data_IF_741827854472
#
_entry.id   IF_741827854472
#
_cell.length_a   1.000
_cell.length_b   1.000
_cell.length_c   1.000
_cell.angle_alpha   90.00
_cell.angle_beta   90.00
_cell.angle_gamma   90.00
#
_symmetry.space_group_name_H-M   'P 1'
#
loop_
_entity.id
_entity.type
_entity.pdbx_description
1 polymer ?
#
# COMPACT_ATOMS: atom_id res chain seq x y z
N UNK A 1 21.01 23.37 -0.55
CA UNK A 1 19.79 24.20 -0.43
C UNK A 1 19.14 23.08 0.65
N UNK A 2 18.55 23.81 1.90
CA UNK A 2 18.69 23.44 3.45
C UNK A 2 16.98 22.04 3.01
N UNK A 3 17.14 21.45 3.40
CA UNK A 3 16.62 19.81 3.74
C UNK A 3 15.23 20.04 4.90
N UNK A 4 14.12 19.76 4.82
CA UNK A 4 13.01 20.07 5.79
C UNK A 4 12.73 18.51 6.18
N UNK A 5 12.16 18.76 8.08
CA UNK A 5 11.59 17.55 8.59
C UNK A 5 10.41 17.63 8.25
N UNK A 6 9.65 16.64 7.54
CA UNK A 6 8.50 16.52 7.30
C UNK A 6 7.77 15.15 7.64
N UNK A 7 6.68 15.04 8.12
CA UNK A 7 6.10 13.94 8.15
C UNK A 7 4.26 13.81 7.49
N UNK A 8 3.83 12.85 7.02
CA UNK A 8 3.18 12.71 5.66
C UNK A 8 2.87 11.95 4.92
N UNK A 9 1.69 12.32 4.03
CA UNK A 9 1.50 11.31 2.70
C UNK A 9 0.96 12.23 1.87
N UNK A 10 1.42 12.12 0.54
CA UNK A 10 0.88 12.70 -0.39
C UNK A 10 0.09 11.48 -0.98
N UNK A 11 -1.03 11.88 -1.52
CA UNK A 11 -1.63 10.20 -2.73
C UNK A 11 -1.28 11.88 -4.28
N UNK A 12 -0.34 11.10 -4.50
CA UNK A 12 0.40 11.38 -6.20
C UNK A 12 -0.14 10.51 -7.49
N UNK A 13 -0.55 11.68 -8.35
CA UNK A 13 -0.86 11.03 -9.82
C UNK A 13 0.29 10.99 -10.38
N UNK A 14 0.83 9.19 -10.47
CA UNK A 14 2.22 8.94 -11.02
C UNK A 14 1.56 9.11 -12.91
N UNK A 15 2.57 10.41 -13.44
CA UNK A 15 2.17 9.91 -14.81
C UNK A 15 2.86 8.90 -15.78
N UNK A 16 2.60 8.94 -17.03
CA UNK A 16 3.14 7.60 -17.71
C UNK A 16 4.90 8.13 -18.11
N UNK A 17 5.13 7.11 -18.23
CA UNK A 17 6.52 6.78 -18.65
C UNK A 17 7.71 7.41 -18.01
N UNK A 18 7.49 7.27 -16.65
CA UNK A 18 8.85 7.50 -15.59
C UNK A 18 8.49 6.45 -14.93
N UNK A 19 9.39 5.84 -13.99
CA UNK A 19 9.82 4.85 -12.96
C UNK A 19 9.01 5.47 -11.51
N UNK A 20 8.55 4.85 -10.81
CA UNK A 20 8.30 4.87 -9.79
C UNK A 20 9.00 5.93 -8.38
N UNK A 21 10.55 5.14 -8.64
CA UNK A 21 11.33 5.39 -7.89
C UNK A 21 12.05 6.86 -8.68
N UNK A 22 11.93 7.22 -10.00
CA UNK A 22 12.30 8.48 -10.49
C UNK A 22 11.49 9.87 -9.85
N UNK A 23 10.44 8.96 -9.58
CA UNK A 23 9.31 10.39 -9.74
C UNK A 23 9.00 10.58 -7.89
N UNK A 24 9.71 9.86 -7.72
CA UNK A 24 9.69 9.50 -5.88
C UNK A 24 10.50 10.58 -5.44
N UNK A 25 11.63 10.34 -6.10
CA UNK A 25 12.91 11.22 -5.84
C UNK A 25 12.95 13.21 -6.35
N UNK A 26 12.07 13.03 -7.03
CA UNK A 26 11.06 14.38 -7.49
C UNK A 26 10.73 14.85 -7.02
N UNK A 27 9.26 14.30 -6.42
CA UNK A 27 8.81 14.63 -4.99
C UNK A 27 9.39 14.73 -3.98
N UNK A 28 10.49 14.00 -3.79
CA UNK A 28 11.28 14.36 -2.37
C UNK A 28 12.13 15.59 -2.65
N UNK A 29 12.20 15.49 -3.66
CA UNK A 29 13.21 17.14 -3.81
C UNK A 29 12.41 18.79 -4.16
N UNK A 30 11.02 18.25 -4.51
CA UNK A 30 9.93 19.24 -4.46
C UNK A 30 9.70 19.85 -2.93
N UNK A 31 9.52 18.61 -2.15
CA UNK A 31 9.33 18.98 -0.64
C UNK A 31 10.24 19.10 0.18
N UNK A 32 11.75 19.27 -0.89
CA UNK A 32 13.07 19.31 0.36
C UNK A 32 12.98 18.32 1.57
N UNK A 33 12.35 17.21 1.20
CA UNK A 33 11.88 16.31 2.33
C UNK A 33 13.57 15.41 2.71
N UNK A 34 13.81 15.00 3.88
CA UNK A 34 14.74 14.49 4.32
C UNK A 34 14.28 12.69 4.09
N UNK A 35 13.58 12.28 4.08
CA UNK A 35 12.57 10.84 4.40
C UNK A 35 12.04 10.95 3.31
N UNK A 36 11.87 10.03 2.03
CA UNK A 36 10.54 9.64 1.48
C UNK A 36 10.23 8.20 1.29
N UNK A 37 9.62 7.60 0.56
CA UNK A 37 9.26 6.23 0.56
C UNK A 37 7.97 6.35 -0.26
N UNK A 38 7.75 5.07 -1.54
CA UNK A 38 6.45 4.91 -2.21
C UNK A 38 5.56 3.79 -1.02
N UNK A 39 4.67 3.35 -1.80
CA UNK A 39 3.57 2.45 -0.90
C UNK A 39 3.07 1.17 -2.00
N UNK A 40 3.78 1.25 -2.96
CA UNK A 40 3.90 -0.06 -4.04
C UNK A 40 3.99 0.23 -5.32
N UNK A 41 5.28 0.22 -6.01
CA UNK A 41 5.63 0.77 -7.55
C UNK A 41 4.45 0.56 -7.88
N UNK A 42 4.46 1.47 -9.21
CA UNK A 42 4.04 1.45 -10.54
C UNK A 42 4.51 0.83 -11.71
N UNK A 43 4.39 0.28 -12.47
CA UNK A 43 5.42 0.09 -13.89
C UNK A 43 5.47 1.58 -14.75
N UNK A 44 6.54 1.91 -15.64
CA UNK A 44 6.88 3.19 -16.13
C UNK A 44 5.99 3.24 -16.96
N UNK A 45 4.94 2.58 -17.75
CA UNK A 45 3.75 2.64 -18.78
C UNK A 45 2.54 2.57 -18.03
N UNK A 46 2.49 2.32 -16.79
CA UNK A 46 0.99 2.89 -15.82
C UNK A 46 0.73 4.45 -15.16
N UNK A 47 -0.05 4.91 -14.83
CA UNK A 47 -0.25 5.80 -14.00
C UNK A 47 -1.22 5.75 -13.45
N UNK A 48 -1.21 6.63 -12.38
CA UNK A 48 -2.35 6.71 -11.31
C UNK A 48 -2.11 7.07 -10.20
N UNK A 49 -2.54 6.37 -8.83
CA UNK A 49 -2.23 6.64 -7.47
C UNK A 49 -1.23 5.81 -6.81
N UNK A 50 0.06 6.86 -7.06
CA UNK A 50 1.26 6.13 -6.31
C UNK A 50 1.29 7.07 -4.91
N UNK A 51 0.99 7.02 -3.26
CA UNK A 51 1.23 7.01 -2.15
C UNK A 51 2.69 7.38 -2.33
N UNK A 52 2.71 8.93 -1.57
CA UNK A 52 4.22 9.16 -1.08
C UNK A 52 4.57 9.78 0.26
N UNK A 53 5.35 8.38 1.11
CA UNK A 53 4.98 8.94 2.54
C UNK A 53 6.64 9.64 3.50
N UNK A 54 6.49 10.53 3.87
CA UNK A 54 7.69 11.53 3.93
C UNK A 54 7.73 11.64 5.48
N UNK A 55 9.16 11.00 5.79
CA UNK A 55 9.53 11.58 7.04
C UNK A 55 9.21 10.12 7.78
N UNK A 56 8.28 9.64 9.37
CA UNK A 56 7.87 8.93 9.86
C UNK A 56 6.99 8.25 9.33
N UNK A 57 5.98 8.13 8.27
CA UNK A 57 5.01 7.93 7.68
C UNK A 57 5.81 6.65 6.56
N UNK A 58 6.94 6.93 6.86
CA UNK A 58 8.17 6.04 5.66
C UNK A 58 7.89 4.54 6.57
N UNK A 59 7.73 4.45 8.13
CA UNK A 59 7.75 3.15 8.61
C UNK A 59 7.04 2.78 8.47
N UNK A 60 5.39 2.96 8.16
CA UNK A 60 4.37 2.15 7.99
C UNK A 60 3.85 1.89 6.37
N UNK A 61 5.14 2.14 5.63
CA UNK A 61 4.54 1.84 3.89
C UNK A 61 4.34 0.70 3.90
N UNK A 62 5.19 -0.48 4.63
CA UNK A 62 4.90 -1.81 4.39
C UNK A 62 3.55 -2.24 4.85
N UNK A 63 3.17 -1.74 5.57
CA UNK A 63 1.37 -1.97 6.06
C UNK A 63 0.31 -1.88 5.13
N UNK A 64 0.45 -1.26 4.08
CA UNK A 64 0.01 -0.26 3.09
C UNK A 64 0.24 -1.65 1.66
N UNK A 65 1.56 -1.96 1.65
CA UNK A 65 1.81 -3.14 0.46
C UNK A 65 0.88 -3.90 0.48
N UNK A 66 0.01 -4.45 1.31
CA UNK A 66 -0.70 -5.80 1.58
C UNK A 66 -2.45 -4.58 1.59
N UNK A 67 -2.75 -3.64 0.58
CA UNK A 67 -4.02 -3.03 0.51
C UNK A 67 -4.41 -3.85 -0.71
N UNK A 68 -5.47 -3.87 -1.19
CA UNK A 68 -6.24 -3.78 -1.98
C UNK A 68 -6.13 -2.88 -2.81
N UNK A 69 -6.61 -2.93 -4.48
CA UNK A 69 -5.91 -1.78 -5.21
C UNK A 69 -7.20 -2.43 -6.34
N UNK A 70 -7.60 -1.25 -7.32
CA UNK A 70 -8.17 -1.21 -8.26
C UNK A 70 -7.42 -0.79 -9.43
N UNK A 71 -7.29 -1.25 -10.84
CA UNK A 71 -6.93 -0.65 -12.10
C UNK A 71 -7.94 -0.58 -13.09
N UNK A 72 -7.80 0.62 -13.94
CA UNK A 72 -8.44 0.41 -15.22
C UNK A 72 -7.34 0.07 -16.41
N UNK A 73 -7.41 -0.56 -17.09
CA UNK A 73 -6.54 -1.51 -18.06
C UNK A 73 -7.30 -1.14 -19.43
N UNK A 74 -6.52 -0.97 -20.44
CA UNK A 74 -6.81 -0.97 -21.79
C UNK A 74 -6.11 -2.57 -21.96
N UNK A 75 -6.55 -3.71 -22.57
CA UNK A 75 -5.88 -4.46 -23.29
C UNK A 75 -5.78 -4.46 -24.91
N UNK A 76 -4.75 -4.79 -25.50
CA UNK A 76 -5.21 -5.17 -26.94
C UNK A 76 -5.01 -6.56 -27.19
N UNK A 77 -5.80 -7.09 -27.60
CA UNK A 77 -6.04 -8.35 -28.31
C UNK A 77 -5.47 -8.64 -29.47
N UNK A 78 -4.96 -9.80 -29.77
CA UNK A 78 -4.36 -10.46 -31.31
C UNK A 78 -2.44 -10.35 -31.17
N UNK A 79 -2.34 -9.20 -30.25
CA UNK A 79 -0.74 -9.14 -30.33
C UNK A 79 -0.41 -9.24 -28.67
N UNK A 80 0.63 -10.43 -28.77
CA UNK A 80 1.23 -10.42 -27.40
C UNK A 80 2.78 -10.27 -27.16
N UNK A 81 3.54 -9.68 -26.37
CA UNK A 81 4.77 -9.19 -26.11
C UNK A 81 5.40 -10.10 -24.99
N UNK A 82 6.82 -10.01 -25.21
CA UNK A 82 7.64 -10.51 -24.13
C UNK A 82 7.36 -10.10 -22.69
N UNK A 83 6.80 -9.01 -22.06
CA UNK A 83 6.78 -8.26 -21.04
C UNK A 83 5.50 -7.86 -20.92
N UNK A 84 4.31 -8.64 -21.89
CA UNK A 84 2.79 -8.37 -21.39
C UNK A 84 2.25 -7.13 -21.60
N UNK A 85 2.95 -5.88 -21.76
CA UNK A 85 2.31 -4.75 -21.84
C UNK A 85 3.15 -3.98 -23.40
N UNK A 86 2.93 -2.64 -24.01
CA UNK A 86 3.55 -2.18 -25.04
C UNK A 86 5.17 -2.02 -25.54
N UNK A 87 5.65 -2.03 -23.76
CA UNK A 87 7.29 -1.50 -24.39
C UNK A 87 7.68 -3.06 -24.63
N UNK A 88 7.27 -4.32 -24.88
CA UNK A 88 8.08 -5.28 -25.12
C UNK A 88 8.12 -5.66 -26.70
N UNK A 89 8.56 -6.91 -26.77
CA UNK A 89 8.42 -7.39 -28.39
C UNK A 89 7.47 -8.24 -28.88
N UNK A 90 7.31 -7.97 -29.75
CA UNK A 90 5.52 -8.94 -30.26
C UNK A 90 6.62 -9.86 -30.41
N UNK A 91 6.14 -11.00 -29.81
CA UNK A 91 6.36 -12.78 -29.68
C UNK A 91 5.15 -13.36 -30.63
N UNK A 92 4.18 -12.63 -30.75
CA UNK A 92 2.87 -13.96 -31.26
C UNK A 92 1.89 -12.37 -31.65
N UNK A 93 1.58 -12.86 -32.89
CA UNK A 93 0.09 -11.64 -33.88
C UNK A 93 -0.50 -13.16 -34.40
N UNK A 94 -1.90 -13.08 -33.77
CA UNK A 94 -3.23 -13.72 -34.22
C UNK A 94 -4.47 -12.85 -34.13
N UNK A 95 -5.26 -13.31 -35.77
CA UNK A 95 -6.15 -12.20 -35.75
C UNK A 95 -7.65 -12.62 -34.19
N UNK A 96 -8.30 -11.81 -34.19
CA UNK A 96 -9.48 -11.18 -32.88
C UNK A 96 -10.47 -12.04 -33.44
N UNK A 97 -10.68 -13.21 -32.75
CA UNK A 97 -12.14 -13.61 -33.31
C UNK A 97 -13.10 -13.84 -32.17
N UNK A 98 -13.09 -13.12 -31.35
CA UNK A 98 -13.97 -13.33 -30.16
C UNK A 98 -15.25 -12.38 -29.79
N UNK A 99 -16.40 -12.56 -29.69
CA UNK A 99 -17.30 -11.55 -29.19
C UNK A 99 -17.27 -11.51 -27.50
N UNK A 100 -17.71 -10.10 -27.11
CA UNK A 100 -18.15 -9.68 -25.82
C UNK A 100 -18.61 -10.89 -25.48
N UNK A 101 -19.73 -11.67 -25.39
CA UNK A 101 -20.35 -12.54 -24.51
C UNK A 101 -19.42 -13.65 -24.25
N UNK A 102 -18.19 -13.42 -25.07
CA UNK A 102 -16.91 -14.79 -25.04
C UNK A 102 -15.81 -14.33 -23.95
N UNK A 103 -16.04 -13.17 -23.97
CA UNK A 103 -14.76 -12.24 -23.54
C UNK A 103 -15.16 -12.79 -21.71
N UNK A 104 -16.80 -12.06 -21.79
CA UNK A 104 -17.54 -12.13 -20.50
C UNK A 104 -17.47 -13.31 -19.87
N UNK A 105 -18.13 -14.53 -20.66
CA UNK A 105 -17.70 -16.08 -19.89
C UNK A 105 -16.22 -16.00 -19.43
N UNK A 106 -15.18 -16.05 -20.31
CA UNK A 106 -13.90 -16.67 -19.76
C UNK A 106 -13.35 -15.52 -18.12
N UNK A 107 -14.25 -14.31 -18.56
CA UNK A 107 -13.71 -13.42 -17.45
C UNK A 107 -14.29 -14.10 -15.85
N UNK A 108 -15.70 -14.23 -16.15
CA UNK A 108 -16.38 -15.24 -15.40
C UNK A 108 -16.12 -16.39 -14.71
N UNK A 109 -15.46 -17.44 -16.12
CA UNK A 109 -15.07 -18.72 -15.26
C UNK A 109 -14.07 -18.71 -15.14
N UNK A 110 -12.75 -18.28 -14.76
CA UNK A 110 -11.25 -17.94 -14.68
C UNK A 110 -10.74 -16.75 -14.24
N UNK A 111 -11.08 -15.52 -13.98
CA UNK A 111 -10.46 -14.86 -13.31
C UNK A 111 -11.52 -13.32 -12.21
N UNK A 112 -11.88 -14.20 -11.79
CA UNK A 112 -13.08 -14.17 -10.04
C UNK A 112 -12.80 -15.17 -9.55
N UNK A 113 -12.48 -14.39 -7.90
CA UNK A 113 -12.14 -15.31 -6.86
C UNK A 113 -10.77 -14.98 -6.82
N UNK A 114 -10.49 -16.21 -5.88
CA UNK A 114 -9.35 -16.79 -5.29
C UNK A 114 -8.75 -17.96 -6.50
N UNK A 115 -7.92 -17.13 -7.10
CA UNK A 115 -6.89 -17.86 -8.14
C UNK A 115 -5.21 -18.34 -7.75
N UNK A 116 -4.65 -18.83 -8.83
CA UNK A 116 -3.03 -18.78 -8.89
C UNK A 116 -2.90 -17.90 -9.78
N UNK A 117 -1.82 -16.98 -10.13
CA UNK A 117 -1.40 -16.27 -10.85
C UNK A 117 0.22 -16.66 -10.36
N UNK A 118 1.08 -17.22 -11.99
CA UNK A 118 2.02 -17.08 -11.81
C UNK A 118 2.78 -15.52 -12.38
N UNK A 119 3.59 -14.99 -11.34
CA UNK A 119 4.37 -13.56 -12.47
C UNK A 119 5.34 -13.29 -13.28
N UNK A 120 5.13 -12.14 -13.75
CA UNK A 120 6.38 -12.10 -14.92
C UNK A 120 7.89 -12.35 -14.18
N UNK A 121 8.45 -12.76 -15.29
CA UNK A 121 9.99 -12.35 -14.79
C UNK A 121 10.04 -10.58 -14.83
N UNK A 122 9.82 -10.51 -15.56
CA UNK A 122 9.71 -8.74 -15.51
C UNK A 122 8.99 -8.25 -14.46
N UNK A 123 9.06 -8.69 -13.58
CA UNK A 123 9.29 -7.91 -12.16
C UNK A 123 9.93 -7.93 -10.38
N UNK A 124 9.66 -6.96 -9.58
CA UNK A 124 10.59 -6.58 -8.72
C UNK A 124 10.80 -7.64 -7.52
N UNK A 125 10.09 -8.99 -7.54
CA UNK A 125 10.20 -9.80 -7.07
C UNK A 125 11.77 -10.56 -7.05
N UNK A 126 12.02 -11.20 -5.84
CA UNK A 126 13.32 -11.86 -5.35
C UNK A 126 13.45 -13.24 -5.84
N UNK A 127 14.62 -13.33 -6.32
CA UNK A 127 15.03 -14.66 -6.56
C UNK A 127 16.56 -14.82 -6.10
N UNK A 128 16.98 -15.76 -5.26
CA UNK A 128 18.04 -15.92 -4.68
C UNK A 128 18.96 -14.60 -4.51
N UNK A 129 18.08 -12.96 -3.62
CA UNK A 129 18.72 -11.92 -3.76
C UNK A 129 18.30 -10.75 -4.80
N UNK A 130 18.14 -11.27 -5.65
CA UNK A 130 18.53 -10.44 -7.01
C UNK A 130 16.86 -10.38 -7.25
N UNK A 131 16.56 -9.07 -7.93
CA UNK A 131 14.97 -8.78 -8.43
C UNK A 131 14.57 -9.77 -9.69
N UNK A 132 13.82 -10.49 -10.27
CA UNK A 132 13.57 -11.55 -11.74
C UNK A 132 13.87 -10.50 -12.93
N UNK A 133 13.53 -9.30 -13.00
CA UNK A 133 13.60 -8.46 -14.05
C UNK A 133 15.56 -8.26 -14.37
N UNK A 134 16.41 -8.10 -13.04
CA UNK A 134 17.70 -8.67 -13.36
C UNK A 134 18.03 -9.74 -14.30
N UNK A 135 17.39 -11.38 -14.23
CA UNK A 135 17.78 -12.41 -14.82
C UNK A 135 17.23 -11.85 -16.25
N UNK A 136 16.03 -11.30 -16.66
CA UNK A 136 15.20 -11.11 -18.02
C UNK A 136 16.16 -10.01 -18.65
N UNK A 137 16.49 -9.12 -18.17
CA UNK A 137 17.76 -8.67 -19.31
C UNK A 137 18.94 -9.32 -19.16
N UNK A 138 19.35 -10.02 -18.91
CA UNK A 138 20.08 -11.30 -19.13
C UNK A 138 19.70 -12.93 -19.76
N UNK A 139 18.65 -12.43 -20.03
CA UNK A 139 18.05 -13.55 -20.70
C UNK A 139 17.89 -15.20 -19.75
N UNK A 140 18.09 -15.05 -18.79
CA UNK A 140 18.31 -16.47 -17.62
C UNK A 140 17.28 -16.32 -17.31
N UNK A 141 16.19 -17.47 -17.44
CA UNK A 141 15.39 -18.08 -16.99
C UNK A 141 15.12 -18.64 -15.72
N UNK A 142 14.10 -18.50 -15.08
CA UNK A 142 14.31 -18.49 -13.95
C UNK A 142 13.02 -19.32 -13.24
N UNK A 143 12.82 -20.17 -12.05
CA UNK A 143 11.70 -20.68 -11.71
C UNK A 143 10.69 -19.84 -10.84
N UNK A 144 9.28 -19.42 -11.41
CA UNK A 144 8.55 -18.93 -10.47
C UNK A 144 7.44 -19.14 -10.41
N UNK A 145 7.36 -19.67 -9.11
CA UNK A 145 6.44 -20.12 -8.23
C UNK A 145 4.84 -19.52 -8.93
N UNK A 146 3.68 -19.47 -8.53
CA UNK A 146 2.49 -19.23 -8.94
C UNK A 146 2.13 -19.03 -7.35
N UNK A 147 1.49 -17.70 -7.18
CA UNK A 147 1.13 -17.41 -5.70
C UNK A 147 -0.26 -16.86 -6.09
N UNK A 148 -1.22 -17.51 -4.59
CA UNK A 148 -2.67 -16.63 -4.54
C UNK A 148 -2.76 -15.44 -4.82
N UNK A 149 -3.85 -14.82 -5.62
CA UNK A 149 -4.42 -13.72 -5.73
C UNK A 149 -5.59 -13.54 -5.67
N UNK A 150 -6.55 -12.45 -5.06
CA UNK A 150 -8.10 -12.82 -4.86
C UNK A 150 -8.71 -11.51 -6.23
N UNK A 151 -9.30 -11.75 -7.17
CA UNK A 151 -9.73 -11.17 -8.10
C UNK A 151 -11.40 -10.78 -7.60
N UNK A 152 -11.64 -9.93 -6.73
CA UNK A 152 -12.16 -9.05 -6.38
C UNK A 152 -13.81 -8.79 -7.30
N UNK A 153 -13.61 -8.27 -8.21
CA UNK A 153 -14.37 -7.91 -9.13
C UNK A 153 -13.35 -7.63 -10.78
N UNK A 154 -14.02 -8.01 -11.67
CA UNK A 154 -13.75 -7.56 -12.90
C UNK A 154 -14.45 -6.77 -13.53
N UNK A 155 -15.00 -5.99 -14.46
CA UNK A 155 -16.21 -4.95 -15.56
C UNK A 155 -15.42 -4.42 -16.42
N UNK A 156 -16.22 -4.86 -17.25
CA UNK A 156 -16.23 -4.69 -18.69
C UNK A 156 -16.38 -3.27 -18.64
N UNK A 157 -15.38 -2.13 -19.44
CA UNK A 157 -16.21 -0.74 -19.34
C UNK A 157 -16.28 -0.77 -20.68
N UNK A 158 -15.41 -1.17 -21.50
CA UNK A 158 -15.79 -0.76 -23.10
C UNK A 158 -15.19 -2.04 -23.83
N UNK A 159 -15.81 -2.85 -25.01
CA UNK A 159 -14.98 -3.59 -26.14
C UNK A 159 -15.45 -3.23 -27.61
N UNK A 160 -14.51 -2.54 -28.12
CA UNK A 160 -14.22 -2.10 -28.99
C UNK A 160 -12.51 -2.78 -30.07
N UNK A 161 -12.94 -3.81 -30.99
CA UNK A 161 -11.49 -4.62 -31.32
C UNK A 161 -10.28 -3.68 -32.03
N UNK A 162 -9.39 -3.93 -31.66
CA UNK A 162 -9.02 -4.69 -30.86
C UNK A 162 -8.68 -4.74 -29.49
N UNK A 163 -9.32 -3.59 -29.13
CA UNK A 163 -9.36 -3.21 -27.82
C UNK A 163 -10.31 -3.30 -26.45
N UNK A 164 -10.23 -4.21 -25.82
CA UNK A 164 -10.71 -4.51 -24.23
C UNK A 164 -10.67 -3.70 -23.13
N UNK A 165 -11.15 -2.92 -22.53
CA UNK A 165 -11.61 -1.51 -21.62
C UNK A 165 -11.69 -2.64 -20.18
N UNK A 166 -11.24 -2.50 -19.40
CA UNK A 166 -11.85 -3.62 -18.20
C UNK A 166 -11.54 -2.55 -16.83
N UNK A 167 -12.37 -2.61 -15.61
CA UNK A 167 -11.76 -2.16 -13.95
C UNK A 167 -11.52 -3.60 -13.74
N UNK A 168 -10.60 -3.47 -13.10
CA UNK A 168 -10.11 -4.78 -11.67
C UNK A 168 -10.07 -4.02 -10.64
N UNK A 169 -10.84 -4.97 -9.68
CA UNK A 169 -10.36 -4.52 -8.45
C UNK A 169 -10.09 -6.18 -7.92
N UNK A 170 -8.97 -6.30 -6.60
CA UNK A 170 -8.13 -6.84 -6.90
C UNK A 170 -7.06 -6.77 -5.18
N UNK A 171 -6.62 -7.75 -5.06
CA UNK A 171 -5.57 -8.21 -3.74
C UNK A 171 -4.18 -7.98 -4.32
N UNK A 172 -3.48 -7.54 -2.99
CA UNK A 172 -2.00 -7.19 -3.28
C UNK A 172 -1.59 -8.39 -3.99
N UNK A 173 -0.28 -7.63 -4.73
CA UNK A 173 0.73 -8.79 -5.55
C UNK A 173 -0.27 -9.46 -6.72
N UNK A 174 -1.50 -8.68 -7.31
CA UNK A 174 -1.77 -9.26 -8.61
C UNK A 174 -1.50 -8.60 -9.50
N UNK A 175 -0.63 -9.22 -10.40
CA UNK A 175 -0.21 -8.46 -11.78
C UNK A 175 -1.23 -8.23 -12.88
N UNK A 176 -1.53 -7.28 -13.10
CA UNK A 176 -2.57 -6.49 -14.09
C UNK A 176 -2.04 -7.36 -15.54
N UNK A 177 -0.95 -6.81 -15.91
CA UNK A 177 -0.32 -7.61 -17.13
C UNK A 177 -0.43 -9.07 -17.31
N UNK A 178 -0.05 -9.95 -16.33
CA UNK A 178 -0.02 -11.24 -16.26
C UNK A 178 -1.36 -11.72 -16.84
N UNK A 179 -2.65 -10.85 -15.78
CA UNK A 179 -3.98 -10.66 -15.99
C UNK A 179 -4.33 -11.05 -17.49
N UNK A 180 -3.70 -10.22 -18.39
CA UNK A 180 -4.41 -9.61 -19.82
C UNK A 180 -3.72 -10.77 -20.67
N UNK A 181 -2.40 -10.87 -20.43
CA UNK A 181 -1.69 -11.76 -20.75
C UNK A 181 -2.53 -13.74 -21.17
N UNK A 182 -2.74 -13.73 -20.07
CA UNK A 182 -3.19 -15.23 -19.09
C UNK A 182 -5.01 -15.20 -19.94
N UNK A 183 -5.42 -13.48 -20.03
CA UNK A 183 -7.42 -13.59 -20.48
C UNK A 183 -6.96 -13.91 -22.47
N UNK A 184 -5.85 -13.13 -22.71
CA UNK A 184 -5.63 -13.39 -24.13
C UNK A 184 -5.52 -15.22 -24.93
N UNK A 185 -4.57 -15.56 -23.89
CA UNK A 185 -4.32 -16.63 -24.19
C UNK A 185 -5.23 -17.93 -23.89
N UNK A 186 -6.55 -17.68 -22.94
CA UNK A 186 -7.28 -18.37 -23.07
C UNK A 186 -8.42 -18.28 -24.16
N UNK A 187 -9.17 -16.70 -24.72
CA UNK A 187 -9.47 -16.65 -25.95
C UNK A 187 -8.91 -17.10 -26.92
N UNK A 188 -7.14 -17.70 -26.91
CA UNK A 188 -7.26 -18.53 -27.98
C UNK A 188 -6.23 -16.94 -29.29
N UNK A 189 -6.22 -15.65 -28.93
CA UNK A 189 -5.91 -14.89 -29.48
C UNK A 189 -4.71 -13.82 -29.01
N UNK A 190 -4.23 -14.49 -27.72
CA UNK A 190 -3.15 -13.72 -27.15
C UNK A 190 -3.18 -12.26 -26.73
N UNK A 191 -2.97 -11.35 -25.70
CA UNK A 191 -2.78 -10.14 -25.63
C UNK A 191 -1.74 -9.56 -25.22
N UNK A 192 -1.76 -8.07 -25.01
CA UNK A 192 -0.88 -7.11 -24.29
C UNK A 192 -1.25 -6.37 -23.34
N UNK A 193 -0.96 -5.67 -22.19
CA UNK A 193 -1.24 -4.04 -21.69
C UNK A 193 -0.87 -2.95 -22.34
N UNK A 194 -2.11 -2.41 -23.09
CA UNK A 194 -2.12 -0.98 -24.17
C UNK A 194 -1.66 0.17 -22.81
N UNK A 195 -2.34 0.05 -22.20
CA UNK A 195 -2.71 1.17 -21.13
C UNK A 195 -3.21 0.34 -19.67
N UNK A 196 -2.01 1.09 -18.84
CA UNK A 196 -3.12 0.84 -17.34
C UNK A 196 -2.72 1.83 -16.49
N UNK A 197 -3.91 2.39 -15.52
CA UNK A 197 -4.18 3.18 -14.34
C UNK A 197 -4.40 2.71 -13.15
N UNK A 198 -3.64 2.81 -12.18
CA UNK A 198 -4.10 2.04 -10.61
C UNK A 198 -4.84 3.99 -10.42
N UNK A 199 -6.45 3.65 -9.87
CA UNK A 199 -7.39 4.01 -9.95
C UNK A 199 -7.77 4.46 -8.37
N UNK A 200 -7.39 3.63 -7.87
CA UNK A 200 -7.56 3.48 -6.11
C UNK A 200 -6.50 2.41 -5.64
N UNK A 201 -6.19 2.89 -3.86
CA UNK A 201 -5.90 1.85 -3.09
C UNK A 201 -7.02 2.23 -1.69
N UNK A 202 -7.02 0.51 -1.42
CA UNK A 202 -7.60 0.72 -0.44
C UNK A 202 -7.31 1.34 0.89
N UNK A 203 -8.39 2.34 1.39
CA UNK A 203 -7.84 3.33 2.72
C UNK A 203 -7.45 4.77 2.23
N UNK A 204 -7.93 4.87 0.33
CA UNK A 204 -7.51 6.16 0.08
C UNK A 204 -8.51 6.41 -0.73
N UNK A 205 -9.80 5.91 -0.80
CA UNK A 205 -10.52 5.50 -2.24
C UNK A 205 -11.40 7.26 -2.41
N UNK A 206 -11.13 8.17 -1.44
CA UNK A 206 -11.85 9.59 -1.51
C UNK A 206 -10.83 10.85 -1.53
N UNK A 207 -9.41 10.21 -1.83
CA UNK A 207 -8.41 11.19 -2.09
C UNK A 207 -7.96 11.58 -2.96
N UNK A 208 -8.10 12.82 -3.19
CA UNK A 208 -7.68 13.28 -4.81
C UNK A 208 -5.98 13.57 -4.72
N UNK A 209 -5.74 13.05 -5.93
CA UNK A 209 -4.57 12.60 -6.51
C UNK A 209 -3.92 14.14 -6.51
N UNK A 210 -2.51 14.69 -6.31
CA UNK A 210 -2.04 15.73 -7.15
C UNK A 210 -1.04 15.37 -8.30
N UNK A 211 -0.85 16.01 -8.94
CA UNK A 211 -0.50 15.80 -10.16
C UNK A 211 1.47 16.89 -9.78
N UNK A 212 1.99 16.21 -11.07
CA UNK A 212 3.44 16.73 -10.89
C UNK A 212 3.28 18.38 -10.94
N UNK A 213 2.64 19.00 -11.98
CA UNK A 213 2.66 20.10 -12.08
C UNK A 213 2.30 20.95 -11.40
N UNK A 214 1.34 20.60 -10.47
CA UNK A 214 0.93 21.23 -9.38
C UNK A 214 2.14 21.37 -8.42
N UNK A 215 2.74 20.15 -7.86
CA UNK A 215 3.97 20.27 -7.42
C UNK A 215 5.00 21.59 -7.65
N UNK A 216 5.04 21.36 -9.06
CA UNK A 216 6.51 22.05 -9.45
C UNK A 216 5.93 23.98 -9.70
N UNK A 217 4.45 23.63 -9.76
CA UNK A 217 4.45 25.18 -9.51
C UNK A 217 4.49 26.08 -8.47
N UNK A 218 3.69 25.09 -7.25
CA UNK A 218 3.76 25.51 -5.67
C UNK A 218 5.38 25.84 -5.56
N UNK A 219 6.19 24.97 -5.94
CA UNK A 219 7.71 24.75 -5.66
C UNK A 219 8.28 26.25 -6.35
N UNK A 220 7.98 26.36 -7.57
CA UNK A 220 8.25 27.77 -7.99
C UNK A 220 7.94 28.96 -7.42
N UNK A 221 6.62 28.85 -7.17
CA UNK A 221 6.22 29.70 -5.84
C UNK A 221 6.87 30.02 -4.55
N UNK A 222 7.88 29.15 -4.73
CA UNK A 222 8.28 29.16 -2.99
C UNK A 222 7.14 29.25 -1.84
N UNK A 223 6.29 28.49 -2.05
CA UNK A 223 4.88 27.86 -1.30
C UNK A 223 4.97 27.21 -0.76
N UNK A 224 5.73 26.53 0.34
CA UNK A 224 5.99 25.18 0.75
C UNK A 224 4.36 25.04 2.15
N UNK A 225 3.95 26.06 2.70
CA UNK A 225 2.87 26.10 3.49
C UNK A 225 2.11 25.37 2.50
N UNK A 226 1.36 25.23 1.20
CA UNK A 226 0.63 24.64 0.31
C UNK A 226 0.59 23.62 -0.26
N UNK A 227 2.25 23.29 -0.35
CA UNK A 227 2.75 22.15 -0.03
C UNK A 227 1.94 21.17 0.62
N UNK A 228 2.34 21.75 1.91
CA UNK A 228 2.19 20.79 3.36
C UNK A 228 0.88 20.74 3.25
N UNK A 229 -0.11 21.65 2.86
CA UNK A 229 -1.30 21.25 2.80
C UNK A 229 -1.95 20.28 1.72
N UNK A 230 -1.36 19.62 0.85
CA UNK A 230 -1.64 18.35 0.28
C UNK A 230 -1.10 16.88 0.70
N UNK A 231 -0.58 17.28 1.93
CA UNK A 231 -0.17 16.08 2.31
C UNK A 231 -1.32 15.37 3.57
N UNK A 232 -1.39 13.97 3.23
CA UNK A 232 -2.32 13.60 4.65
C UNK A 232 -1.76 13.70 5.93
N UNK A 233 -2.53 13.01 7.06
CA UNK A 233 -1.77 13.06 8.33
C UNK A 233 -0.73 11.72 8.18
N UNK A 234 0.23 11.88 9.07
CA UNK A 234 0.95 10.75 8.93
C UNK A 234 0.67 9.36 9.11
N UNK A 235 -0.14 8.90 9.72
CA UNK A 235 -1.29 7.97 10.02
C UNK A 235 -2.11 7.46 9.24
N UNK A 236 -2.75 8.22 8.21
CA UNK A 236 -3.36 7.77 7.21
C UNK A 236 -3.18 6.45 6.38
N UNK A 237 -2.17 6.37 6.14
CA UNK A 237 -1.59 4.60 5.93
C UNK A 237 -2.54 3.26 6.04
N UNK A 238 -3.04 3.92 7.45
CA UNK A 238 -3.24 2.93 9.16
C UNK A 238 -4.35 3.50 9.43
N UNK A 239 -5.13 4.03 8.81
CA UNK A 239 -6.54 4.41 9.43
C UNK A 239 -7.53 3.70 9.48
N UNK A 240 -7.64 2.26 8.80
CA UNK A 240 -8.47 1.07 8.51
C UNK A 240 -8.27 0.46 10.70
N UNK A 241 -6.92 0.77 10.79
CA UNK A 241 -6.49 0.03 12.35
C UNK A 241 -7.53 0.73 13.38
N UNK A 242 -8.19 0.01 14.18
CA UNK A 242 -8.36 0.44 15.42
C UNK A 242 -7.59 1.37 16.08
N UNK A 243 -7.99 2.20 16.54
CA UNK A 243 -7.44 3.63 18.11
C UNK A 243 -7.54 3.43 19.14
N UNK A 244 -6.27 3.49 19.73
CA UNK A 244 -6.35 3.63 21.44
C UNK A 244 -5.57 4.63 21.85
N UNK A 245 -6.38 5.28 22.60
CA UNK A 245 -4.83 6.47 23.68
C UNK A 245 -5.15 6.41 24.44
N UNK A 246 -3.76 6.03 25.31
CA UNK A 246 -2.43 5.98 26.13
C UNK A 246 -2.91 7.05 27.23
N UNK A 247 -2.73 6.65 28.71
CA UNK A 247 -2.65 7.71 29.21
C UNK A 247 -1.14 8.02 29.05
N UNK A 248 -0.58 8.96 30.05
CA UNK A 248 0.88 9.76 30.57
C UNK A 248 1.54 8.46 31.11
N UNK A 249 0.85 7.44 32.50
CA UNK A 249 1.22 6.23 32.51
C UNK A 249 1.62 5.48 31.62
N UNK A 250 0.80 5.20 30.88
CA UNK A 250 1.00 4.11 29.96
C UNK A 250 1.60 4.35 28.77
N UNK A 251 1.90 5.24 28.31
CA UNK A 251 2.63 5.73 27.21
C UNK A 251 4.12 5.74 28.00
N UNK A 252 4.52 6.64 28.66
CA UNK A 252 5.70 6.19 29.61
C UNK A 252 6.28 5.01 29.14
N UNK A 253 5.11 3.67 29.84
CA UNK A 253 5.97 2.38 29.80
C UNK A 253 5.99 1.55 28.88
N UNK A 254 5.19 2.13 27.69
CA UNK A 254 5.27 1.80 25.88
C UNK A 254 7.04 2.34 25.59
N UNK A 255 7.03 3.76 25.68
CA UNK A 255 8.05 4.43 25.12
C UNK A 255 9.63 3.75 25.89
N UNK A 256 9.26 2.75 27.09
CA UNK A 256 10.57 2.46 27.49
C UNK A 256 10.75 0.73 27.30
N UNK A 257 10.05 0.73 26.12
CA UNK A 257 9.82 -0.84 25.14
C UNK A 257 9.15 -1.92 26.41
N UNK A 258 8.40 -1.25 27.28
CA UNK A 258 7.48 -2.59 28.21
C UNK A 258 6.09 -2.62 27.78
N UNK A 259 5.67 -3.91 28.19
CA UNK A 259 4.59 -4.25 27.45
C UNK A 259 3.43 -4.03 28.71
N UNK A 260 2.21 -3.51 28.32
CA UNK A 260 0.99 -2.72 28.88
C UNK A 260 0.36 -4.20 29.11
N UNK A 261 -0.89 -4.09 30.23
CA UNK A 261 -2.05 -4.97 30.31
C UNK A 261 -3.23 -3.80 29.87
N UNK A 262 -3.27 -4.39 29.10
CA UNK A 262 -4.79 -3.36 28.44
C UNK A 262 -6.39 -4.33 27.78
N UNK A 263 -7.39 -4.12 28.71
CA UNK A 263 -8.57 -4.50 28.56
C UNK A 263 -9.11 -4.58 27.00
N UNK A 264 -8.73 -3.57 26.75
CA UNK A 264 -9.58 -3.51 24.89
C UNK A 264 -10.91 -3.28 25.45
N UNK A 265 -11.32 -2.79 26.16
CA UNK A 265 -12.72 -2.75 26.79
C UNK A 265 -13.71 -2.08 25.82
N UNK A 266 -13.23 -1.28 25.00
CA UNK A 266 -14.13 -0.60 23.90
C UNK A 266 -14.34 -1.40 22.75
N UNK A 267 -12.99 -2.61 21.90
CA UNK A 267 -12.98 -3.01 21.41
C UNK A 267 -13.93 -4.32 21.16
N UNK A 268 -14.62 -4.40 19.95
CA UNK A 268 -15.92 -5.52 19.54
C UNK A 268 -15.65 -7.21 19.82
N UNK A 269 -14.28 -7.09 19.40
CA UNK A 269 -13.68 -8.58 19.27
C UNK A 269 -12.26 -8.83 20.37
N UNK A 270 -12.79 -7.84 21.88
CA UNK A 270 -11.76 -7.84 22.51
C UNK A 270 -11.51 -9.81 22.96
N UNK A 271 -12.63 -10.21 22.67
CA UNK A 271 -12.32 -11.64 23.63
C UNK A 271 -11.40 -12.47 22.34
N UNK A 272 -11.48 -12.31 21.01
CA UNK A 272 -10.58 -13.02 19.84
C UNK A 272 -8.76 -12.71 20.47
N UNK A 273 -8.75 -10.93 21.16
CA UNK A 273 -7.46 -10.76 20.98
C UNK A 273 -6.28 -11.46 21.72
N UNK A 274 -6.65 -12.38 22.49
CA UNK A 274 -6.09 -13.59 22.66
C UNK A 274 -5.07 -14.59 22.20
N UNK A 275 -6.11 -15.28 21.00
CA UNK A 275 -5.71 -15.86 19.89
C UNK A 275 -5.59 -15.64 18.65
N UNK A 276 -5.31 -14.06 18.38
CA UNK A 276 -5.50 -13.00 16.83
C UNK A 276 -4.71 -12.26 17.08
N UNK A 277 -3.64 -11.88 16.01
CA UNK A 277 -2.75 -11.03 16.44
C UNK A 277 -3.48 -9.48 15.52
N UNK A 278 -3.81 -8.23 16.10
CA UNK A 278 -4.64 -7.03 15.34
C UNK A 278 -3.80 -6.01 16.03
N UNK A 279 -3.45 -5.09 15.04
CA UNK A 279 -3.06 -4.12 15.21
C UNK A 279 -3.90 -2.73 15.68
N UNK A 280 -3.32 -1.89 16.10
CA UNK A 280 -3.65 -0.69 16.83
C UNK A 280 -3.15 0.87 16.53
N UNK A 281 -3.38 1.32 16.18
CA UNK A 281 -3.22 3.19 16.21
C UNK A 281 -2.62 3.24 17.55
N UNK A 282 -1.99 4.31 18.13
CA UNK A 282 -1.81 4.69 19.56
C UNK A 282 -1.66 5.55 19.54
N UNK A 283 -2.57 6.65 19.97
CA UNK A 283 -2.37 8.30 20.22
C UNK A 283 -2.62 8.26 21.87
N UNK A 284 -2.18 9.59 22.06
CA UNK A 284 -1.80 10.48 23.41
C UNK A 284 -2.53 11.99 23.69
N UNK A 285 -3.20 12.14 24.57
CA UNK A 285 -3.74 14.00 24.47
C UNK A 285 -2.77 15.00 24.34
N UNK A 286 -1.84 14.95 24.51
CA UNK A 286 -0.59 15.77 23.98
C UNK A 286 0.27 15.56 23.11
N UNK A 287 0.79 14.43 22.41
CA UNK A 287 1.31 14.12 21.01
C UNK A 287 0.99 13.36 20.64
N UNK A 288 -0.93 13.57 20.21
CA UNK A 288 -1.10 13.06 19.24
C UNK A 288 -0.87 11.94 18.98
N UNK A 289 -0.59 11.27 17.36
CA UNK A 289 -0.20 9.95 17.14
C UNK A 289 1.24 9.45 17.29
N UNK A 290 1.29 8.41 18.41
CA UNK A 290 2.44 7.54 18.62
C UNK A 290 2.95 6.60 17.95
N UNK A 291 2.30 5.83 16.90
CA UNK A 291 2.72 5.03 16.24
C UNK A 291 1.56 3.68 16.56
N UNK A 292 2.37 2.29 15.86
CA UNK A 292 1.40 1.09 15.61
C UNK A 292 1.31 0.17 17.41
N UNK A 293 0.90 -0.40 17.96
CA UNK A 293 0.29 -1.59 18.98
C UNK A 293 0.23 -2.27 18.19
N UNK A 294 0.35 -3.48 18.73
CA UNK A 294 0.00 -4.58 18.84
C UNK A 294 -0.47 -5.44 20.14
N UNK A 295 -1.99 -6.53 19.99
CA UNK A 295 -2.02 -7.23 21.19
C UNK A 295 -0.89 -8.46 20.75
N UNK A 296 -0.89 -9.35 22.10
CA UNK A 296 -0.16 -10.29 22.50
C UNK A 296 -1.24 -10.85 23.42
N UNK A 297 -1.22 -12.21 23.54
CA UNK A 297 -1.58 -13.02 24.40
C UNK A 297 -1.71 -12.80 26.01
N UNK A 298 -3.03 -12.69 26.50
CA UNK A 298 -4.04 -12.00 27.84
C UNK A 298 -3.41 -11.44 28.18
N UNK A 299 -4.49 -10.32 27.44
CA UNK A 299 -4.68 -8.65 27.33
C UNK A 299 -3.40 -7.97 27.53
N UNK A 300 -2.41 -8.49 26.70
CA UNK A 300 -1.01 -7.10 26.41
C UNK A 300 -0.80 -6.85 25.30
N UNK A 301 -0.52 -5.73 25.57
CA UNK A 301 0.01 -4.70 24.41
C UNK A 301 0.90 -4.27 24.05
N UNK A 302 2.03 -4.17 23.32
CA UNK A 302 2.65 -4.26 22.96
C UNK A 302 3.22 -3.24 21.82
N UNK A 303 4.47 -2.14 21.97
CA UNK A 303 4.57 -1.16 21.02
C UNK A 303 5.64 -2.29 19.65
N UNK A 304 5.01 -1.88 18.22
CA UNK A 304 5.22 -2.80 17.38
C UNK A 304 6.17 -1.68 16.36
N UNK A 305 5.60 -0.27 15.76
CA UNK A 305 5.96 0.48 14.88
C UNK A 305 5.74 2.13 15.50
N UNK A 306 6.79 2.46 16.70
CA UNK A 306 6.81 3.44 17.12
C UNK A 306 7.35 4.69 16.53
N UNK A 307 7.07 6.26 16.58
CA UNK A 307 7.23 6.99 15.93
C UNK A 307 8.95 7.80 16.60
N UNK A 308 10.22 7.89 15.97
CA UNK A 308 11.04 8.19 16.32
C UNK A 308 11.85 9.00 17.57
N UNK A 309 10.17 9.42 17.92
CA UNK A 309 10.32 10.36 19.46
C UNK A 309 10.07 10.14 20.32
N UNK A 310 9.59 8.41 20.48
CA UNK A 310 9.08 8.05 21.60
C UNK A 310 10.20 8.40 23.04
N UNK A 311 11.39 8.34 22.75
CA UNK A 311 12.87 8.42 23.83
C UNK A 311 12.38 9.90 24.54
N UNK A 312 12.30 10.86 23.51
CA UNK A 312 11.73 12.44 23.78
C UNK A 312 10.59 12.75 24.71
N UNK A 313 9.75 11.57 24.32
CA UNK A 313 8.01 11.72 25.04
C UNK A 313 8.46 11.42 26.69
N UNK A 314 9.44 10.30 26.76
CA UNK A 314 9.57 9.29 27.79
C UNK A 314 10.33 10.44 28.82
N UNK A 315 11.03 11.07 28.71
CA UNK A 315 12.09 11.89 28.81
C UNK A 315 10.84 13.04 29.45
N UNK A 316 10.37 13.84 28.80
CA UNK A 316 9.10 14.97 29.07
C UNK A 316 8.26 14.09 30.03
N UNK A 317 7.63 13.26 30.08
CA UNK A 317 6.91 12.62 30.87
C UNK A 317 7.30 12.43 32.49
N UNK A 318 8.85 11.94 32.20
CA UNK A 318 9.15 11.71 33.40
C UNK A 318 9.42 13.27 34.36
N UNK A 319 10.11 13.96 33.64
CA UNK A 319 9.73 15.42 33.68
C UNK A 319 9.03 15.87 34.60
N UNK A 320 7.92 15.80 33.69
CA UNK A 320 6.43 15.95 34.60
C UNK A 320 6.27 15.37 35.86
N UNK A 321 6.76 14.29 36.37
CA UNK A 321 7.18 13.32 37.46
C UNK A 321 5.73 12.23 37.38
N UNK A 322 5.57 11.84 36.01
CA UNK A 322 4.80 10.82 35.42
C UNK A 322 5.40 9.53 36.24
N UNK A 323 5.08 8.38 36.59
CA UNK A 323 4.80 7.26 36.95
C UNK A 323 4.35 6.22 36.54
N UNK A 324 5.28 4.91 35.66
CA UNK A 324 4.88 3.85 35.09
C UNK A 324 4.61 2.86 35.52
N UNK A 325 4.73 2.79 37.02
CA UNK A 325 4.10 1.90 37.99
C UNK A 325 2.73 1.05 37.85
N UNK A 326 1.46 2.40 38.01
CA UNK A 326 0.13 2.02 38.03
C UNK A 326 0.15 2.01 36.80
N UNK A 327 0.58 2.01 35.64
CA UNK A 327 -0.30 1.76 33.94
C UNK A 327 -1.03 1.01 33.79
N UNK A 328 -0.85 -0.09 34.97
CA UNK A 328 -1.94 -1.87 34.37
C UNK A 328 -2.77 -1.55 35.53
N UNK A 329 -2.80 -0.48 36.35
CA UNK A 329 -3.95 -0.81 37.49
C UNK A 329 -5.23 -0.74 36.79
N UNK A 330 -5.84 0.58 36.52
CA UNK A 330 -7.16 1.00 36.33
C UNK A 330 -7.67 -0.62 34.92
N UNK A 331 -7.08 -0.74 34.29
CA UNK A 331 -6.86 -1.82 33.01
C UNK A 331 -6.61 -3.15 33.43
N UNK A 332 -6.45 -3.87 34.64
CA UNK A 332 -6.58 -4.86 35.45
C UNK A 332 -7.81 -5.15 36.34
N UNK A 333 -8.34 -3.59 36.73
CA UNK A 333 -9.39 -3.68 37.47
C UNK A 333 -10.59 -4.01 36.12
N UNK A 334 -10.50 -3.30 35.62
CA UNK A 334 -11.56 -3.43 34.01
C UNK A 334 -11.58 -5.00 33.69
N UNK A 335 -10.38 -5.86 33.37
CA UNK A 335 -10.31 -6.91 33.27
C UNK A 335 -11.09 -8.04 34.28
N UNK A 336 -10.70 -7.63 35.81
CA UNK A 336 -11.65 -8.12 36.36
C UNK A 336 -13.10 -8.35 36.33
N UNK A 337 -13.28 -6.59 36.25
CA UNK A 337 -14.92 -6.52 35.83
C UNK A 337 -15.39 -7.23 34.67
N UNK A 338 -14.86 -7.19 33.54
CA UNK A 338 -15.28 -7.68 32.24
C UNK A 338 -15.46 -9.40 32.08
N UNK A 339 -14.72 -10.01 32.96
CA UNK A 339 -14.40 -11.78 33.30
C UNK A 339 -15.16 -11.91 34.06
N UNK A 340 -16.09 -11.31 35.08
CA UNK A 340 -16.86 -11.52 36.02
C UNK A 340 -18.28 -11.54 35.47
#
# INVERSE_FOLDING_TARGET
>A
MQRRDLDGVLIFDKPLEVSSNNILQRVKYLYRANKAGHTGALDPLASGMLPICFGESTKITTMMLDSDKEYEVTAHLGVRTNTSDREGEIIAQKPVQVTLEQIQQVINEHFTGLIEQKPTIWSAIKYQGKPLYEYARKGIEVPIASRPINIYEIEILSWSEPFLKLRVYCSKGTYIRTLVDDLGEILGCGAHVAELRRTKIAGFENCQMVSIETLEQLFADKNFAALDKLLLPLEAPVSMYPALTLSDAQLLKMSLGMTLIYAFAQQADRLEYDNKEQLFRIYHADFGFIGMARNVAKNRLRGYRLCAHTEKIARSLKERGVNYKHADEQEKALIRQLDA
#
